data_IF_469479486836
#
_entry.id   IF_469479486836
#
_cell.length_a   1.000
_cell.length_b   1.000
_cell.length_c   1.000
_cell.angle_alpha   90.00
_cell.angle_beta   90.00
_cell.angle_gamma   90.00
#
_symmetry.space_group_name_H-M   'P 1'
#
loop_
_entity.id
_entity.type
_entity.pdbx_description
1 polymer ?
#
# COMPACT_ATOMS: atom_id res chain seq x y z
N UNK A 1 35.17 -23.42 -44.70
CA UNK A 1 34.06 -23.45 -44.35
C UNK A 1 33.25 -23.37 -43.64
N UNK A 2 33.50 -24.50 -42.53
CA UNK A 2 32.99 -24.07 -40.92
C UNK A 2 33.12 -23.40 -40.14
N UNK A 3 34.88 -22.61 -40.51
CA UNK A 3 35.06 -21.20 -39.92
C UNK A 3 34.16 -20.33 -39.90
N UNK A 4 32.95 -20.37 -41.15
CA UNK A 4 32.40 -19.19 -41.92
C UNK A 4 30.96 -19.44 -41.50
N UNK A 5 30.87 -20.61 -41.15
CA UNK A 5 29.20 -20.91 -40.58
C UNK A 5 29.13 -20.33 -38.95
N UNK A 6 30.15 -20.55 -37.87
CA UNK A 6 30.51 -20.34 -37.10
C UNK A 6 30.36 -19.42 -36.72
N UNK A 7 31.32 -18.42 -37.60
CA UNK A 7 31.07 -16.97 -37.56
C UNK A 7 29.53 -15.96 -37.35
N UNK A 8 28.96 -16.46 -38.68
CA UNK A 8 27.72 -16.06 -38.89
C UNK A 8 26.42 -16.52 -37.52
N UNK A 9 26.92 -17.60 -37.09
CA UNK A 9 26.31 -18.37 -36.16
C UNK A 9 25.97 -17.06 -34.53
N UNK A 10 27.67 -17.23 -34.25
CA UNK A 10 27.87 -15.64 -33.50
C UNK A 10 27.48 -14.38 -33.58
N UNK A 11 27.11 -13.93 -34.61
CA UNK A 11 26.88 -12.71 -34.77
C UNK A 11 25.44 -12.45 -35.11
N UNK A 12 24.64 -13.87 -35.42
CA UNK A 12 23.02 -14.03 -35.17
C UNK A 12 22.72 -14.07 -34.07
N UNK A 13 23.66 -14.81 -33.05
CA UNK A 13 23.64 -14.93 -31.56
C UNK A 13 23.65 -13.41 -30.56
N UNK A 14 24.45 -12.48 -30.76
CA UNK A 14 24.93 -11.34 -30.35
C UNK A 14 23.68 -10.06 -30.34
N UNK A 15 23.04 -10.58 -31.99
CA UNK A 15 22.20 -9.59 -32.45
C UNK A 15 20.66 -9.90 -31.46
N UNK A 16 20.08 -11.26 -31.52
CA UNK A 16 18.79 -11.72 -30.82
C UNK A 16 18.94 -11.92 -28.91
N UNK A 17 20.02 -12.06 -28.41
CA UNK A 17 20.19 -11.99 -27.27
C UNK A 17 19.71 -10.95 -26.37
N UNK A 18 19.83 -9.78 -26.98
CA UNK A 18 19.28 -8.74 -25.98
C UNK A 18 17.92 -8.32 -26.30
N UNK A 19 17.56 -9.21 -27.38
CA UNK A 19 15.76 -9.15 -27.37
C UNK A 19 15.48 -9.86 -26.30
N UNK A 20 15.90 -11.21 -25.90
CA UNK A 20 15.47 -11.90 -25.00
C UNK A 20 15.74 -12.08 -23.49
N UNK A 21 16.60 -10.80 -23.33
CA UNK A 21 17.32 -9.85 -21.91
C UNK A 21 16.38 -8.90 -21.64
N UNK A 22 14.96 -8.85 -22.63
CA UNK A 22 14.25 -7.41 -22.09
C UNK A 22 12.87 -8.46 -21.62
N UNK A 23 12.83 -9.68 -21.11
CA UNK A 23 11.59 -10.26 -20.24
C UNK A 23 11.32 -9.65 -19.11
N UNK A 24 11.71 -8.15 -18.48
CA UNK A 24 11.66 -7.59 -17.19
C UNK A 24 11.08 -6.61 -17.18
N UNK A 25 9.62 -6.76 -17.89
CA UNK A 25 8.76 -5.82 -17.74
C UNK A 25 8.27 -6.08 -16.34
N UNK A 26 8.79 -6.08 -15.48
CA UNK A 26 8.06 -6.37 -13.97
C UNK A 26 6.55 -5.46 -13.57
N UNK A 27 5.33 -6.04 -13.87
CA UNK A 27 4.28 -5.44 -13.87
C UNK A 27 4.45 -4.73 -12.50
N UNK A 28 4.49 -3.47 -12.69
CA UNK A 28 4.38 -2.35 -11.57
C UNK A 28 3.37 -2.89 -10.56
N UNK A 29 3.45 -2.77 -9.41
CA UNK A 29 2.25 -3.26 -8.60
C UNK A 29 1.05 -1.12 -9.13
N UNK A 30 0.40 -2.05 -8.66
CA UNK A 30 -0.85 -0.97 -9.15
C UNK A 30 -1.08 -0.05 -8.03
N UNK A 31 -1.46 1.31 -7.72
CA UNK A 31 -0.73 1.74 -6.39
C UNK A 31 -2.58 2.75 -6.06
N UNK A 32 -2.64 3.41 -5.38
CA UNK A 32 -3.82 3.65 -4.84
C UNK A 32 -4.88 3.21 -4.69
N UNK A 33 -6.16 3.87 -4.23
CA UNK A 33 -6.99 2.73 -3.62
C UNK A 33 -8.16 1.82 -4.32
N UNK A 34 -7.57 1.71 -5.78
CA UNK A 34 -8.41 1.01 -6.89
C UNK A 34 -7.13 0.15 -7.42
N UNK A 35 -6.08 -0.21 -6.26
CA UNK A 35 -4.59 -0.46 -6.80
C UNK A 35 -4.55 -2.11 -6.06
N UNK A 36 -3.15 -2.63 -6.10
CA UNK A 36 -3.10 -4.04 -6.00
C UNK A 36 -3.46 -4.36 -4.34
N UNK A 37 -4.51 -4.81 -4.05
CA UNK A 37 -3.68 -5.24 -2.54
C UNK A 37 -2.91 -5.80 -2.06
N UNK A 38 -2.58 -5.32 -1.19
CA UNK A 38 -0.80 -5.70 -0.41
C UNK A 38 -0.86 -6.94 0.49
N UNK A 39 -2.23 -6.42 1.54
CA UNK A 39 -2.17 -6.77 2.84
C UNK A 39 -3.82 -6.30 2.89
N UNK A 40 -4.58 -7.31 4.34
CA UNK A 40 -5.89 -7.21 4.22
C UNK A 40 -6.10 -7.13 6.11
N UNK A 41 -6.43 -6.05 6.68
CA UNK A 41 -6.47 -6.32 8.38
C UNK A 41 -7.43 -6.50 8.39
N UNK A 42 -7.69 -7.35 9.40
CA UNK A 42 -8.68 -8.44 9.62
C UNK A 42 -8.75 -8.31 11.26
N UNK A 43 -9.89 -7.61 11.74
CA UNK A 43 -10.15 -7.08 13.00
C UNK A 43 -8.96 -6.68 13.87
N UNK A 44 -8.67 -5.89 13.62
CA UNK A 44 -7.60 -5.31 13.96
C UNK A 44 -7.96 -4.39 15.40
N UNK A 45 -7.44 -4.34 16.55
CA UNK A 45 -7.67 -3.05 17.63
C UNK A 45 -6.66 -2.43 17.60
N UNK A 46 -7.39 -1.10 17.66
CA UNK A 46 -6.73 -0.17 17.58
C UNK A 46 -7.27 1.15 19.13
N UNK A 47 -7.12 2.31 19.11
CA UNK A 47 -7.38 3.21 20.06
C UNK A 47 -8.47 4.21 18.79
N UNK A 48 -9.68 4.29 18.98
CA UNK A 48 -10.41 5.21 18.38
C UNK A 48 -9.91 6.75 18.06
N UNK A 49 -9.09 7.39 18.82
CA UNK A 49 -8.61 8.42 19.10
C UNK A 49 -7.47 9.02 17.66
N UNK A 50 -6.44 7.65 17.57
CA UNK A 50 -5.89 7.50 16.50
C UNK A 50 -6.05 8.04 15.10
N UNK A 51 -7.65 7.61 14.86
CA UNK A 51 -7.87 8.12 13.50
C UNK A 51 -8.75 9.63 13.47
N UNK A 52 -7.99 10.37 12.87
CA UNK A 52 -8.07 11.44 12.23
C UNK A 52 -8.73 11.91 10.98
N UNK A 53 -9.91 12.71 11.38
CA UNK A 53 -10.79 13.07 10.40
C UNK A 53 -10.81 14.06 10.35
N UNK A 54 -11.22 14.97 9.16
CA UNK A 54 -11.43 16.31 8.84
C UNK A 54 -12.72 16.68 8.98
N UNK A 55 -13.12 18.19 9.28
CA UNK A 55 -14.16 18.74 10.03
C UNK A 55 -15.60 17.93 9.53
N UNK A 56 -15.18 17.64 8.22
CA UNK A 56 -16.53 17.54 6.63
C UNK A 56 -16.59 16.16 6.95
N UNK A 57 -15.78 15.32 7.45
CA UNK A 57 -15.38 14.08 7.14
C UNK A 57 -14.92 13.39 5.18
N UNK A 58 -14.33 14.40 4.74
CA UNK A 58 -13.54 14.51 3.66
C UNK A 58 -12.58 13.73 3.73
N UNK A 59 -11.55 13.51 4.30
CA UNK A 59 -10.02 12.38 4.32
C UNK A 59 -10.08 12.29 5.98
N UNK A 60 -9.18 11.14 6.13
CA UNK A 60 -8.97 10.68 7.08
C UNK A 60 -7.72 9.92 7.08
N UNK A 61 -6.99 9.62 8.49
CA UNK A 61 -6.04 8.60 8.04
C UNK A 61 -5.61 8.34 9.48
N UNK A 62 -4.66 7.13 10.26
CA UNK A 62 -3.91 6.95 11.17
C UNK A 62 -2.61 6.73 11.13
N UNK A 63 -2.09 6.74 11.85
CA UNK A 63 -0.26 6.57 12.01
C UNK A 63 -0.34 5.11 13.14
N UNK A 64 0.50 4.27 12.44
CA UNK A 64 0.90 2.97 13.63
C UNK A 64 2.00 3.19 13.44
N UNK A 65 2.79 2.93 15.18
CA UNK A 65 4.21 3.05 15.35
C UNK A 65 5.06 1.65 14.90
N UNK A 66 5.83 1.68 14.40
CA UNK A 66 6.49 0.08 13.75
C UNK A 66 8.24 0.00 14.30
N UNK A 67 8.18 -0.11 15.70
CA UNK A 67 9.53 0.07 16.22
C UNK A 67 10.27 1.57 16.22
N UNK A 68 10.89 2.13 15.71
CA UNK A 68 11.66 3.43 15.88
C UNK A 68 10.71 4.47 14.34
N UNK A 69 9.93 3.58 14.01
CA UNK A 69 8.92 4.32 12.95
C UNK A 69 7.24 4.87 12.59
N UNK A 70 7.65 5.01 11.51
CA UNK A 70 5.64 5.57 11.42
C UNK A 70 5.28 4.94 9.98
N UNK A 71 4.18 4.04 10.28
CA UNK A 71 3.27 4.11 9.32
C UNK A 71 2.40 4.54 9.03
N UNK A 72 1.77 5.19 8.02
CA UNK A 72 0.81 6.54 8.27
C UNK A 72 -0.64 5.43 7.07
N UNK A 73 -2.10 6.12 7.45
CA UNK A 73 -2.36 4.88 6.57
C UNK A 73 -4.09 6.36 6.64
N UNK A 74 -3.99 5.98 4.84
CA UNK A 74 -5.19 7.15 4.77
C UNK A 74 -6.24 6.52 3.82
N UNK A 75 -7.65 6.96 4.55
CA UNK A 75 -8.89 6.34 4.17
C UNK A 75 -9.26 6.32 2.62
N UNK A 76 -9.66 5.56 1.92
CA UNK A 76 -9.92 5.19 0.60
C UNK A 76 -11.25 5.81 0.34
N UNK A 77 -12.32 5.44 2.08
CA UNK A 77 -13.75 5.79 1.57
C UNK A 77 -14.27 6.40 3.11
N UNK A 78 -13.74 7.60 3.20
CA UNK A 78 -13.34 8.48 4.87
C UNK A 78 -14.91 9.14 4.67
N UNK A 79 -15.39 9.02 3.43
CA UNK A 79 -16.92 9.95 3.85
C UNK A 79 -18.02 9.05 4.21
N UNK A 80 -17.85 7.41 3.94
CA UNK A 80 -18.73 6.69 4.02
C UNK A 80 -18.10 6.19 5.67
N UNK A 81 -16.99 5.97 5.99
CA UNK A 81 -16.45 5.44 7.45
C UNK A 81 -16.99 6.59 8.55
N UNK A 82 -17.35 8.09 8.13
CA UNK A 82 -17.36 8.94 8.81
C UNK A 82 -18.60 9.05 10.03
N UNK A 83 -19.89 8.30 9.49
CA UNK A 83 -21.11 8.18 10.17
C UNK A 83 -20.79 7.55 11.26
N UNK A 84 -20.15 6.47 10.86
CA UNK A 84 -19.65 5.13 11.95
C UNK A 84 -18.80 5.85 12.95
N UNK A 85 -17.85 6.44 12.03
CA UNK A 85 -16.47 6.95 13.23
C UNK A 85 -17.47 7.78 14.53
N UNK A 86 -18.22 8.58 13.96
CA UNK A 86 -19.29 9.01 15.16
C UNK A 86 -20.13 8.49 16.13
N UNK A 87 -20.25 7.57 15.60
CA UNK A 87 -21.40 6.44 16.66
C UNK A 87 -20.64 6.00 17.58
N UNK A 88 -19.61 5.64 17.27
CA UNK A 88 -18.12 5.08 18.50
C UNK A 88 -17.56 5.75 19.27
N UNK A 89 -18.20 7.55 19.40
CA UNK A 89 -17.79 8.79 19.59
C UNK A 89 -17.39 8.42 21.23
N UNK A 90 -17.92 7.44 21.70
CA UNK A 90 -17.76 6.91 23.47
C UNK A 90 -16.65 5.70 23.72
N UNK A 91 -16.31 5.34 22.17
CA UNK A 91 -15.57 4.06 22.26
C UNK A 91 -13.97 4.27 22.57
N UNK A 92 -13.29 3.99 23.46
CA UNK A 92 -11.97 4.06 23.49
C UNK A 92 -10.85 3.21 22.68
N UNK A 93 -11.28 2.11 22.22
CA UNK A 93 -11.02 0.95 21.12
C UNK A 93 -11.95 0.32 20.74
N UNK A 94 -11.74 0.39 18.98
CA UNK A 94 -12.57 -0.19 18.06
C UNK A 94 -11.54 -0.98 17.46
N UNK A 95 -12.19 -1.57 16.92
CA UNK A 95 -12.07 -2.64 16.11
C UNK A 95 -11.91 -2.59 14.20
N UNK A 96 -11.06 -2.30 13.51
CA UNK A 96 -11.16 -2.21 12.30
C UNK A 96 -10.49 -2.77 11.49
N UNK A 97 -11.13 -3.45 9.95
CA UNK A 97 -10.87 -4.00 9.32
C UNK A 97 -10.85 -3.45 7.54
N UNK A 98 -9.79 -3.77 6.61
CA UNK A 98 -9.81 -3.20 5.65
C UNK A 98 -9.08 -3.64 4.75
N UNK A 99 -8.90 -3.08 3.28
CA UNK A 99 -7.87 -3.68 2.29
C UNK A 99 -6.68 -2.32 2.31
N UNK A 100 -5.44 -3.13 2.21
CA UNK A 100 -4.59 -1.92 2.20
C UNK A 100 -3.61 -2.05 0.97
N UNK A 101 -3.61 -0.34 0.20
CA UNK A 101 -2.90 -0.31 -0.32
C UNK A 101 -1.85 0.30 -0.85
N UNK A 102 -0.82 0.90 -1.84
CA UNK A 102 0.18 1.63 -1.93
C UNK A 102 -0.21 3.03 -1.74
N UNK A 103 0.24 4.09 -1.25
CA UNK A 103 -0.11 5.49 -1.07
C UNK A 103 0.88 5.59 -2.95
N UNK A 104 0.47 6.26 -4.05
CA UNK A 104 0.98 6.31 -4.99
C UNK A 104 1.95 7.47 -5.19
N UNK A 105 2.19 8.60 -4.28
CA UNK A 105 3.18 9.43 -4.18
C UNK A 105 4.23 8.80 -3.62
N UNK A 106 4.34 7.98 -2.06
CA UNK A 106 4.89 6.81 -1.79
C UNK A 106 5.66 6.16 -2.51
N UNK A 107 5.19 5.41 -3.09
CA UNK A 107 5.20 4.22 -4.03
C UNK A 107 6.85 5.40 -5.30
N UNK A 108 6.05 6.72 -5.86
CA UNK A 108 7.19 7.04 -6.97
C UNK A 108 8.38 7.49 -6.27
N UNK A 109 8.44 8.35 -4.70
CA UNK A 109 9.03 8.14 -4.00
C UNK A 109 10.21 7.52 -3.78
N UNK A 110 9.72 6.50 -3.29
CA UNK A 110 10.47 5.16 -2.78
C UNK A 110 11.32 4.63 -3.66
N UNK A 111 10.93 4.71 -4.94
CA UNK A 111 11.91 4.55 -6.31
C UNK A 111 13.14 5.29 -6.29
N UNK A 112 13.23 6.66 -5.89
CA UNK A 112 14.55 7.54 -6.25
C UNK A 112 14.90 7.50 -4.79
N UNK A 113 14.55 7.60 -3.40
CA UNK A 113 15.51 7.45 -2.28
C UNK A 113 14.92 6.74 -1.23
N UNK A 114 15.89 5.55 -1.13
CA UNK A 114 16.48 4.89 -0.47
C UNK A 114 16.06 5.31 1.00
N UNK A 115 16.11 6.40 1.71
CA UNK A 115 15.38 7.39 2.85
C UNK A 115 13.78 7.03 3.25
N UNK A 116 13.04 7.12 2.10
CA UNK A 116 11.84 7.15 1.96
C UNK A 116 11.27 6.28 2.39
N UNK A 117 11.97 5.08 1.29
CA UNK A 117 11.68 3.89 1.13
C UNK A 117 11.66 3.20 2.40
N UNK A 118 12.78 3.26 3.21
CA UNK A 118 12.71 2.74 4.45
C UNK A 118 11.41 3.22 5.56
N UNK A 119 11.68 4.33 6.19
CA UNK A 119 11.50 4.68 7.24
C UNK A 119 9.78 5.55 7.61
N UNK A 120 9.32 5.73 6.28
CA UNK A 120 7.33 6.43 6.13
C UNK A 120 7.10 5.61 5.47
N UNK A 121 6.25 4.28 5.91
CA UNK A 121 5.47 3.92 4.28
C UNK A 121 4.19 4.55 4.61
N UNK A 122 3.55 4.62 3.38
CA UNK A 122 2.61 5.15 3.71
C UNK A 122 1.69 4.13 2.03
N UNK A 123 0.36 4.06 3.05
CA UNK A 123 -0.71 3.33 2.31
C UNK A 123 -2.04 3.88 2.06
N UNK A 124 -2.93 3.34 1.47
CA UNK A 124 -4.25 3.63 1.25
C UNK A 124 -4.86 2.80 2.33
N UNK A 125 -6.00 3.00 2.73
CA UNK A 125 -7.09 1.71 3.74
C UNK A 125 -8.13 1.98 2.71
N UNK A 126 -8.87 0.78 2.13
CA UNK A 126 -10.24 0.85 1.60
C UNK A 126 -10.73 0.26 3.48
N UNK A 127 -11.75 0.80 4.11
CA UNK A 127 -12.10 0.35 5.56
C UNK A 127 -13.49 -0.20 4.75
N UNK A 128 -13.42 -1.85 5.57
CA UNK A 128 -14.89 -2.31 4.97
C UNK A 128 -15.36 -2.29 6.64
N UNK A 129 -14.97 -2.58 7.68
CA UNK A 129 -15.43 -2.61 8.78
C UNK A 129 -14.93 -1.68 9.83
N UNK A 130 -15.49 -0.91 10.62
CA UNK A 130 -15.44 -0.42 11.91
C UNK A 130 -16.44 -0.49 12.99
N UNK A 131 -16.37 -1.15 14.04
CA UNK A 131 -16.74 -1.47 15.16
C UNK A 131 -16.24 -1.30 16.68
N UNK A 132 -17.25 -1.05 18.08
CA UNK A 132 -16.67 -1.41 18.75
C UNK A 132 -16.15 -2.28 19.36
N UNK A 133 -14.81 -2.06 19.88
CA UNK A 133 -14.70 -3.23 20.48
C UNK A 133 -15.34 -4.00 21.96
N UNK A 134 -15.84 -4.64 22.40
CA UNK A 134 -16.57 -5.35 23.09
C UNK A 134 -15.89 -6.16 24.24
N UNK A 135 -14.89 -5.68 25.22
CA UNK A 135 -13.98 -6.77 26.27
C UNK A 135 -15.35 -7.12 26.45
N UNK A 136 -15.44 -8.27 27.13
CA UNK A 136 -16.39 -8.69 27.88
C UNK A 136 -17.70 -8.47 27.91
N UNK A 137 -18.80 -8.28 27.03
CA UNK A 137 -19.91 -8.83 26.85
C UNK A 137 -20.41 -10.32 25.89
#
# INVERSE_FOLDING_TARGET
MILYIFRKIVVVMIIIIPVFTWSGCKKQPKCGCDGDVIRTFTNELMERSRIIYSQDGSTAYFTIANGYYYDTYHFCNPGEMFPKYKELAGEDQIIISGDLFWECTYMMNSGNSSYYSYYYKVYNINVTEMKSYLYGK
#
